data_IF_572434534342
#
_entry.id   IF_572434534342
#
_cell.length_a   1.000
_cell.length_b   1.000
_cell.length_c   1.000
_cell.angle_alpha   90.00
_cell.angle_beta   90.00
_cell.angle_gamma   90.00
#
_symmetry.space_group_name_H-M   'P 1'
#
loop_
_entity.id
_entity.type
_entity.pdbx_description
1 polymer ?
#
# COMPACT_ATOMS: atom_id res chain seq x y z
N UNK A 1 9.61 4.08 -18.50
CA UNK A 1 10.33 5.22 -19.82
C UNK A 1 9.64 3.67 -20.85
N UNK A 2 10.07 3.75 -22.52
CA UNK A 2 10.18 2.86 -22.60
C UNK A 2 11.28 2.27 -23.64
N UNK A 3 11.91 1.92 -23.67
CA UNK A 3 13.74 1.11 -24.23
C UNK A 3 13.84 -0.25 -23.81
N UNK A 4 15.35 -0.64 -24.61
CA UNK A 4 15.57 -1.62 -24.80
C UNK A 4 16.30 -2.74 -22.89
N UNK A 5 15.78 -3.90 -22.56
CA UNK A 5 16.28 -4.30 -21.41
C UNK A 5 16.86 -5.86 -22.04
N UNK A 6 18.32 -6.13 -20.83
CA UNK A 6 19.06 -6.80 -21.29
C UNK A 6 18.25 -8.23 -21.04
N UNK A 7 18.80 -9.44 -21.79
CA UNK A 7 18.25 -10.47 -21.87
C UNK A 7 18.25 -11.48 -20.71
N UNK A 8 18.86 -10.95 -19.55
CA UNK A 8 19.40 -11.19 -18.35
C UNK A 8 20.32 -10.09 -17.26
N UNK A 9 20.64 -10.64 -16.39
CA UNK A 9 21.87 -9.93 -15.43
C UNK A 9 23.08 -10.59 -15.35
N UNK A 10 23.74 -10.04 -15.57
CA UNK A 10 25.04 -10.31 -15.39
C UNK A 10 25.67 -11.61 -14.04
N UNK A 11 25.12 -10.75 -12.94
CA UNK A 11 26.05 -11.34 -11.91
C UNK A 11 24.52 -11.23 -11.11
N UNK A 12 23.40 -11.91 -10.94
CA UNK A 12 22.29 -11.73 -9.86
C UNK A 12 22.76 -12.52 -8.86
N UNK A 13 22.26 -12.00 -7.50
CA UNK A 13 22.29 -12.51 -6.33
C UNK A 13 20.98 -13.20 -6.18
N UNK A 14 19.49 -12.96 -6.58
CA UNK A 14 18.54 -13.60 -6.37
C UNK A 14 17.95 -13.78 -7.79
N UNK A 15 17.17 -14.74 -8.16
CA UNK A 15 16.42 -15.66 -9.13
C UNK A 15 15.31 -15.87 -8.66
N UNK A 16 14.22 -15.99 -9.80
CA UNK A 16 12.92 -16.71 -9.52
C UNK A 16 12.53 -17.01 -11.24
N UNK A 17 11.44 -17.53 -11.38
CA UNK A 17 10.93 -18.40 -12.30
C UNK A 17 10.65 -17.04 -13.35
N UNK A 18 10.20 -15.86 -13.01
CA UNK A 18 10.31 -15.15 -14.15
C UNK A 18 10.66 -13.43 -13.51
N UNK A 19 12.05 -13.61 -12.60
CA UNK A 19 12.80 -12.19 -12.36
C UNK A 19 14.09 -12.85 -11.95
N UNK A 20 14.71 -11.87 -12.07
CA UNK A 20 16.14 -11.83 -11.05
C UNK A 20 16.70 -10.19 -10.76
N UNK A 21 17.54 -10.23 -9.59
CA UNK A 21 18.01 -9.03 -9.45
C UNK A 21 19.72 -8.92 -8.42
N UNK A 22 20.40 -8.02 -9.21
CA UNK A 22 21.45 -7.59 -8.17
C UNK A 22 21.15 -6.44 -7.01
N UNK A 23 22.19 -6.43 -6.81
CA UNK A 23 22.24 -5.14 -5.77
C UNK A 23 21.42 -3.67 -6.27
N UNK A 24 21.40 -3.74 -7.46
CA UNK A 24 20.71 -2.35 -8.05
C UNK A 24 19.97 -2.25 -8.97
N UNK A 25 19.60 -3.62 -9.95
CA UNK A 25 18.61 -3.76 -10.41
C UNK A 25 17.52 -4.78 -10.14
N UNK A 26 16.38 -4.75 -10.55
CA UNK A 26 15.58 -5.73 -10.66
C UNK A 26 14.98 -5.88 -12.26
N UNK A 27 15.14 -7.46 -12.93
CA UNK A 27 14.95 -7.48 -14.59
C UNK A 27 13.52 -8.65 -13.85
N UNK A 28 12.27 -8.22 -14.71
CA UNK A 28 11.41 -8.92 -14.72
C UNK A 28 11.19 -9.41 -16.06
N UNK A 29 11.49 -10.76 -16.30
CA UNK A 29 10.67 -11.12 -17.81
C UNK A 29 9.65 -11.73 -17.53
N UNK A 30 8.66 -11.31 -18.68
CA UNK A 30 7.42 -11.78 -18.71
C UNK A 30 6.86 -12.41 -20.03
N UNK A 31 6.87 -13.34 -19.69
CA UNK A 31 6.40 -14.19 -20.82
C UNK A 31 5.40 -13.81 -21.70
N UNK A 32 5.32 -13.40 -23.06
CA UNK A 32 4.32 -12.92 -24.47
C UNK A 32 4.21 -11.49 -24.05
N UNK A 33 4.95 -10.86 -23.26
CA UNK A 33 4.44 -9.26 -22.57
C UNK A 33 5.83 -8.87 -22.51
N UNK A 34 6.53 -9.00 -22.30
CA UNK A 34 7.93 -7.99 -22.24
C UNK A 34 8.65 -7.93 -21.28
N UNK A 35 9.73 -7.29 -20.72
CA UNK A 35 10.66 -7.02 -20.38
C UNK A 35 10.82 -5.65 -19.32
N UNK A 36 10.90 -5.86 -18.20
CA UNK A 36 10.78 -4.38 -17.14
C UNK A 36 12.18 -4.82 -16.37
N UNK A 37 13.06 -3.41 -16.41
CA UNK A 37 14.04 -3.37 -15.93
C UNK A 37 13.91 -1.62 -14.62
N UNK A 38 14.19 -2.21 -13.13
CA UNK A 38 14.22 -1.43 -12.51
C UNK A 38 15.78 -1.09 -11.41
N UNK A 39 15.88 -0.07 -11.49
CA UNK A 39 17.33 0.34 -11.72
C UNK A 39 17.50 1.34 -10.78
N UNK A 40 18.57 1.24 -9.91
CA UNK A 40 19.01 2.67 -8.88
C UNK A 40 17.81 3.47 -8.48
N UNK A 41 16.99 2.65 -7.98
CA UNK A 41 15.76 3.31 -7.42
C UNK A 41 15.47 4.67 -8.02
N UNK A 42 15.81 4.92 -9.22
CA UNK A 42 15.18 5.87 -9.95
C UNK A 42 14.52 5.52 -11.41
N UNK A 43 14.68 4.66 -12.22
CA UNK A 43 14.03 4.38 -13.20
C UNK A 43 13.95 2.88 -13.36
N UNK A 44 12.56 3.00 -14.00
CA UNK A 44 11.89 2.13 -15.04
C UNK A 44 11.96 2.02 -16.04
N UNK A 45 12.56 0.92 -16.68
CA UNK A 45 12.47 0.96 -18.35
C UNK A 45 11.63 0.14 -18.95
N UNK A 46 11.08 -0.17 -19.59
CA UNK A 46 10.23 -1.18 -20.32
C UNK A 46 10.03 -1.51 -21.55
N UNK A 47 10.46 -2.95 -22.00
CA UNK A 47 10.97 -3.80 -23.48
C UNK A 47 9.66 -4.53 -23.90
N UNK A 48 8.87 -3.53 -24.32
CA UNK A 48 7.28 -4.49 -24.82
C UNK A 48 7.92 -5.49 -25.85
N UNK A 49 7.19 -6.90 -25.94
CA UNK A 49 7.42 -8.11 -26.98
C UNK A 49 6.97 -7.01 -28.31
N UNK A 50 7.41 -8.35 -29.17
CA UNK A 50 6.93 -7.10 -30.75
C UNK A 50 5.42 -7.46 -30.54
N UNK A 51 4.85 -6.02 -31.14
CA UNK A 51 2.78 -6.22 -31.33
C UNK A 51 2.54 -5.44 -29.67
N UNK A 52 3.10 -6.05 -29.11
CA UNK A 52 2.41 -5.85 -27.54
C UNK A 52 2.83 -3.90 -27.19
N UNK A 53 1.34 -3.01 -26.91
CA UNK A 53 1.05 -2.55 -26.71
C UNK A 53 2.09 -2.11 -24.99
N UNK A 54 2.83 -0.63 -25.12
CA UNK A 54 3.35 -0.77 -24.09
C UNK A 54 2.65 -0.10 -22.16
N UNK A 55 1.20 0.19 -22.66
CA UNK A 55 0.46 -0.02 -21.73
C UNK A 55 -0.33 -1.29 -20.82
N UNK A 56 -0.05 -2.57 -21.40
CA UNK A 56 -0.18 -3.52 -21.61
C UNK A 56 0.91 -4.28 -19.97
N UNK A 57 1.83 -3.09 -20.14
CA UNK A 57 3.24 -3.47 -18.72
C UNK A 57 3.04 -2.23 -18.09
N UNK A 58 2.11 -1.27 -17.90
CA UNK A 58 1.67 0.09 -17.21
C UNK A 58 1.82 -0.72 -15.62
N UNK A 59 0.32 -2.14 -15.66
CA UNK A 59 0.39 -2.74 -14.21
C UNK A 59 1.47 -3.31 -13.48
N UNK A 60 2.70 -3.34 -14.27
CA UNK A 60 3.71 -4.33 -13.84
C UNK A 60 4.88 -2.63 -12.94
N UNK A 61 4.71 -1.88 -14.32
CA UNK A 61 5.62 -0.74 -13.92
C UNK A 61 5.16 0.01 -12.42
N UNK A 62 3.65 0.08 -12.02
CA UNK A 62 2.97 0.86 -11.34
C UNK A 62 2.82 -0.15 -9.99
N UNK A 63 3.29 -1.56 -10.34
CA UNK A 63 3.18 -3.01 -9.60
C UNK A 63 4.62 -2.87 -9.01
N UNK A 64 5.11 -4.07 -9.52
CA UNK A 64 6.43 -4.25 -8.99
C UNK A 64 7.71 -3.10 -9.45
N UNK A 65 7.60 -2.72 -10.58
CA UNK A 65 8.64 -2.20 -10.82
C UNK A 65 8.44 -0.46 -9.75
N UNK A 66 7.71 -0.31 -9.60
CA UNK A 66 7.56 0.91 -8.71
C UNK A 66 8.46 0.56 -6.99
N UNK A 67 7.87 -0.88 -6.79
CA UNK A 67 7.98 -1.48 -5.27
C UNK A 67 9.71 -1.50 -5.35
N UNK A 68 9.96 -1.90 -6.84
CA UNK A 68 11.82 -2.22 -6.60
C UNK A 68 12.23 -0.99 -6.69
N UNK A 69 11.94 -0.14 -6.93
CA UNK A 69 12.44 1.33 -6.97
C UNK A 69 12.17 1.94 -5.31
N UNK A 70 11.11 2.00 -4.86
CA UNK A 70 10.94 2.39 -3.25
C UNK A 70 12.01 1.38 -2.72
N UNK A 71 12.22 0.20 -2.74
CA UNK A 71 13.36 -0.77 -1.88
C UNK A 71 14.94 -0.47 -2.07
N UNK A 72 15.07 -0.31 -3.58
CA UNK A 72 15.94 0.22 -4.08
C UNK A 72 16.60 1.48 -3.10
N UNK A 73 16.03 2.43 -3.23
CA UNK A 73 16.10 4.05 -2.33
C UNK A 73 16.58 3.23 -1.11
N UNK A 74 15.65 2.42 -0.04
CA UNK A 74 16.08 2.40 1.00
C UNK A 74 15.71 3.77 2.11
N UNK A 75 14.58 4.41 2.06
CA UNK A 75 14.44 5.35 2.25
C UNK A 75 13.77 4.92 3.67
N UNK A 76 12.53 3.99 3.60
CA UNK A 76 11.59 3.17 4.20
C UNK A 76 10.82 1.76 4.09
N UNK A 77 10.31 1.55 5.33
CA UNK A 77 9.20 0.57 5.45
C UNK A 77 8.22 0.54 4.31
N UNK A 78 7.89 -0.23 3.20
CA UNK A 78 7.33 0.00 2.43
C UNK A 78 5.78 -1.28 3.04
N UNK A 79 5.09 -1.03 3.16
CA UNK A 79 3.91 -1.80 3.52
C UNK A 79 2.82 -1.50 2.99
N UNK A 80 2.36 -3.01 2.81
CA UNK A 80 0.59 -3.41 2.20
C UNK A 80 -0.13 -2.95 2.60
N UNK A 81 -0.53 -1.03 2.65
CA UNK A 81 -1.69 -0.59 3.49
C UNK A 81 -2.18 0.08 3.02
N UNK A 82 -3.32 0.93 3.23
CA UNK A 82 -3.95 2.14 3.31
C UNK A 82 -3.65 2.71 4.46
N UNK A 83 -3.75 4.30 4.02
CA UNK A 83 -3.32 5.11 5.27
C UNK A 83 -5.08 6.25 4.71
N UNK A 84 -4.96 6.86 6.26
CA UNK A 84 -5.96 7.59 6.26
C UNK A 84 -5.05 8.90 7.39
N UNK A 85 -5.76 9.85 7.36
CA UNK A 85 -5.49 11.27 8.28
C UNK A 85 -6.61 11.48 9.01
N UNK A 86 -6.86 11.45 10.21
CA UNK A 86 -7.65 11.93 11.30
C UNK A 86 -6.77 12.77 12.61
N UNK A 87 -7.12 14.04 12.73
CA UNK A 87 -6.91 14.01 13.78
C UNK A 87 -5.71 14.92 13.80
N UNK A 88 -4.90 15.27 12.49
CA UNK A 88 -3.47 15.35 11.96
C UNK A 88 -2.60 14.41 12.23
N UNK A 89 -2.85 13.29 12.21
CA UNK A 89 -2.01 12.01 12.45
C UNK A 89 -2.81 10.57 11.72
N UNK A 90 -1.73 10.21 11.03
CA UNK A 90 -1.54 8.74 10.26
C UNK A 90 -2.24 7.53 11.10
N UNK A 91 -3.62 6.85 10.38
CA UNK A 91 -3.71 5.16 11.10
C UNK A 91 -3.41 4.92 9.44
N UNK A 92 -2.85 3.69 9.98
CA UNK A 92 -2.44 2.35 8.73
C UNK A 92 -3.73 1.20 8.77
N UNK A 93 -4.07 1.06 7.68
CA UNK A 93 -4.77 -1.03 7.52
C UNK A 93 -4.12 -1.27 6.83
N UNK A 94 -3.53 -2.26 7.44
CA UNK A 94 -2.67 -3.77 6.95
C UNK A 94 -3.82 -5.00 7.08
N UNK A 95 -2.83 -5.78 5.76
CA UNK A 95 -4.27 -6.94 5.71
C UNK A 95 -3.96 -7.57 4.35
N UNK A 96 -3.98 -8.86 4.19
CA UNK A 96 -3.99 -9.16 2.50
C UNK A 96 -4.88 -8.72 1.45
N UNK A 97 -4.90 -8.93 -0.03
CA UNK A 97 -5.34 -8.04 -1.06
C UNK A 97 -7.01 -8.72 -0.82
N UNK A 98 -7.50 -7.50 -1.09
CA UNK A 98 -9.28 -8.09 -1.09
C UNK A 98 -9.76 -7.97 0.49
N UNK A 99 -8.86 -7.71 1.67
CA UNK A 99 -8.95 -7.70 2.88
C UNK A 99 -10.31 -6.03 2.96
N UNK A 100 -10.00 -5.45 2.61
CA UNK A 100 -11.21 -4.09 2.22
C UNK A 100 -10.72 -2.91 3.13
N UNK A 101 -9.10 -2.76 2.73
CA UNK A 101 -8.42 -1.69 3.21
C UNK A 101 -8.71 -0.85 3.09
N UNK A 102 -8.84 -0.68 1.49
CA UNK A 102 -9.39 0.64 0.45
C UNK A 102 -10.52 1.02 1.08
N UNK A 103 -11.54 -0.14 1.03
CA UNK A 103 -12.92 0.46 1.51
C UNK A 103 -13.70 0.76 2.48
N UNK A 104 -12.16 0.29 3.82
CA UNK A 104 -12.43 1.01 4.88
C UNK A 104 -11.77 2.39 4.86
N UNK A 105 -10.96 2.76 4.16
CA UNK A 105 -9.92 4.36 4.39
C UNK A 105 -10.83 4.91 3.33
N UNK A 106 -11.70 4.70 2.22
CA UNK A 106 -12.87 5.34 1.71
C UNK A 106 -14.06 5.89 2.71
N UNK A 107 -14.40 5.20 3.68
CA UNK A 107 -15.44 5.25 4.63
C UNK A 107 -14.95 6.13 5.41
N UNK A 108 -13.62 5.60 5.80
CA UNK A 108 -13.55 6.87 7.18
C UNK A 108 -13.10 8.32 6.12
N UNK A 109 -12.77 8.62 4.58
CA UNK A 109 -12.96 9.41 4.33
C UNK A 109 -14.48 10.31 4.42
N UNK A 110 -15.31 9.27 3.75
CA UNK A 110 -16.62 9.91 4.31
C UNK A 110 -17.14 10.12 4.91
N UNK A 111 -16.58 9.64 6.72
CA UNK A 111 -16.47 9.98 7.71
C UNK A 111 -15.81 11.70 8.00
N UNK A 112 -14.72 12.03 7.44
CA UNK A 112 -14.89 13.57 7.17
C UNK A 112 -12.75 13.29 7.29
N UNK A 113 -12.16 12.11 7.65
CA UNK A 113 -10.87 11.77 6.90
C UNK A 113 -10.14 12.07 6.04
N UNK A 114 -8.90 12.25 5.84
CA UNK A 114 -8.13 12.63 4.86
C UNK A 114 -6.93 11.22 4.29
N UNK A 115 -7.64 11.16 2.70
CA UNK A 115 -6.41 10.42 2.46
C UNK A 115 -5.33 10.15 2.07
N UNK A 116 -4.32 9.56 2.87
CA UNK A 116 -3.09 9.90 2.89
C UNK A 116 -2.10 8.83 2.00
N UNK A 117 -2.51 7.51 1.72
CA UNK A 117 -1.73 6.39 1.02
C UNK A 117 -2.77 5.56 0.26
N UNK A 118 -2.77 4.82 -0.77
CA UNK A 118 -4.18 3.13 -0.70
C UNK A 118 -2.56 2.59 -1.40
N UNK A 119 -2.94 1.23 -1.30
CA UNK A 119 -2.04 0.14 -1.87
C UNK A 119 -0.35 0.11 -1.03
N UNK A 120 0.20 1.23 -1.09
CA UNK A 120 1.09 1.05 -0.27
C UNK A 120 1.72 2.54 0.34
N UNK A 121 2.39 1.77 1.71
CA UNK A 121 2.24 2.99 2.16
C UNK A 121 4.19 3.27 2.91
N UNK A 122 4.75 4.17 2.50
CA UNK A 122 6.05 4.11 2.81
C UNK A 122 6.11 5.21 3.98
N UNK A 123 6.52 4.33 4.90
CA UNK A 123 6.93 4.56 6.40
C UNK A 123 8.49 4.98 6.47
N UNK A 124 8.86 6.37 6.77
CA UNK A 124 9.82 6.16 7.28
C UNK A 124 10.07 6.27 9.04
N UNK A 125 10.89 5.22 9.55
CA UNK A 125 11.55 5.26 10.79
C UNK A 125 12.11 6.05 11.67
N UNK A 126 11.88 7.42 11.07
CA UNK A 126 12.27 8.86 11.62
C UNK A 126 11.34 8.86 13.35
N UNK A 127 11.40 9.96 13.78
CA UNK A 127 11.24 10.41 15.11
C UNK A 127 11.08 11.90 15.12
N UNK A 128 9.54 11.99 14.67
CA UNK A 128 8.27 10.80 14.95
C UNK A 128 8.28 10.67 13.37
N UNK A 129 8.05 9.23 13.91
CA UNK A 129 7.67 7.67 13.16
C UNK A 129 6.54 8.22 11.66
N UNK A 130 6.90 8.75 10.41
CA UNK A 130 6.23 9.74 9.50
C UNK A 130 5.56 8.31 8.12
N UNK A 131 4.57 8.50 7.29
CA UNK A 131 3.81 8.16 6.49
C UNK A 131 4.15 9.32 5.53
N UNK A 132 4.68 8.39 4.14
CA UNK A 132 4.47 9.96 2.90
C UNK A 132 3.30 9.74 2.26
N UNK A 133 2.71 10.61 1.93
CA UNK A 133 1.63 10.80 1.08
C UNK A 133 2.10 10.16 -0.13
N UNK A 134 1.14 9.33 -1.07
CA UNK A 134 1.41 8.79 -1.99
C UNK A 134 1.23 9.76 -3.07
N UNK A 135 0.16 10.61 -3.04
CA UNK A 135 -0.28 11.57 -4.26
C UNK A 135 -1.21 11.06 -5.23
N UNK A 136 -2.00 9.44 -5.00
CA UNK A 136 -2.69 8.65 -5.63
C UNK A 136 -4.24 9.02 -5.20
N UNK A 137 -4.88 8.13 -5.80
CA UNK A 137 -6.66 8.17 -5.98
C UNK A 137 -6.89 6.78 -5.11
N UNK A 138 -7.87 6.51 -4.31
CA UNK A 138 -8.30 5.68 -3.67
C UNK A 138 -8.34 4.34 -5.20
N UNK A 139 -7.87 3.29 -4.56
CA UNK A 139 -8.36 2.01 -5.62
C UNK A 139 -9.83 0.64 -5.21
N UNK A 140 -11.10 1.28 -5.41
CA UNK A 140 -12.00 0.77 -4.93
C UNK A 140 -11.98 -0.39 -5.86
N UNK A 141 -12.75 -1.54 -5.81
CA UNK A 141 -13.58 -2.46 -6.80
C UNK A 141 -15.02 -2.26 -6.42
N UNK A 142 -15.60 -2.50 -8.12
CA UNK A 142 -16.96 -2.15 -7.93
C UNK A 142 -18.01 -2.22 -7.35
N UNK A 143 -18.11 -3.43 -6.26
CA UNK A 143 -18.68 -3.24 -5.43
C UNK A 143 -18.75 -2.72 -4.24
N UNK A 144 -17.23 -2.50 -3.57
CA UNK A 144 -17.13 -1.22 -2.88
C UNK A 144 -17.37 0.09 -3.00
N UNK A 145 -17.16 0.42 -4.50
CA UNK A 145 -17.68 1.54 -4.77
C UNK A 145 -19.27 2.23 -5.18
N UNK A 146 -19.93 0.96 -4.85
CA UNK A 146 -21.48 0.85 -5.72
C UNK A 146 -21.90 0.99 -3.86
N UNK A 147 -21.17 0.21 -3.12
CA UNK A 147 -22.18 0.24 -1.85
C UNK A 147 -21.64 1.91 -1.16
N UNK A 148 -20.52 2.21 -1.04
CA UNK A 148 -20.40 3.35 -0.82
C UNK A 148 -20.94 4.83 -1.89
N UNK A 149 -21.60 4.13 -2.57
CA UNK A 149 -21.91 5.40 -3.73
C UNK A 149 -20.88 6.41 -4.22
N UNK A 150 -20.17 5.82 -4.90
CA UNK A 150 -19.19 6.52 -5.24
C UNK A 150 -18.95 6.59 -7.16
N UNK A 151 -19.97 5.73 -7.76
CA UNK A 151 -19.83 5.46 -9.04
C UNK A 151 -19.69 7.17 -9.92
N UNK A 152 -19.93 8.09 -9.17
CA UNK A 152 -20.05 9.65 -10.18
C UNK A 152 -18.15 9.91 -10.16
N UNK A 153 -17.57 9.44 -8.93
CA UNK A 153 -15.96 9.31 -8.78
C UNK A 153 -15.89 8.59 -9.57
N UNK A 154 -15.93 7.73 -10.28
CA UNK A 154 -15.13 6.79 -11.03
C UNK A 154 -14.70 7.14 -12.13
N UNK A 155 -13.20 7.44 -12.21
CA UNK A 155 -12.31 7.93 -13.63
C UNK A 155 -11.59 6.88 -14.35
N UNK A 156 -10.72 5.98 -13.69
CA UNK A 156 -10.21 5.38 -15.03
C UNK A 156 -10.20 3.75 -13.82
N UNK A 157 -10.40 2.73 -15.17
CA UNK A 157 -9.47 1.22 -14.47
C UNK A 157 -8.72 0.98 -14.47
N UNK A 158 -8.39 0.41 -13.19
CA UNK A 158 -6.98 -0.04 -13.10
C UNK A 158 -6.62 -1.23 -13.67
N UNK A 159 -6.12 -1.38 -15.01
CA UNK A 159 -5.45 -2.25 -15.48
C UNK A 159 -4.86 -3.45 -14.81
N UNK A 160 -5.34 -4.68 -15.22
CA UNK A 160 -4.65 -6.14 -13.95
C UNK A 160 -4.91 -5.97 -12.88
N UNK A 161 -5.70 -5.12 -12.18
CA UNK A 161 -6.07 -5.08 -10.75
C UNK A 161 -7.68 -5.58 -10.05
N UNK A 162 -8.29 -6.28 -11.25
CA UNK A 162 -9.48 -7.34 -10.78
C UNK A 162 -10.05 -6.07 -10.92
N UNK A 163 -10.94 -5.71 -11.64
CA UNK A 163 -12.36 -4.77 -11.90
C UNK A 163 -11.94 -3.01 -10.93
N UNK A 164 -10.88 -3.15 -10.46
CA UNK A 164 -10.55 -1.83 -9.48
C UNK A 164 -10.98 -0.83 -10.52
N UNK A 165 -11.16 0.89 -10.02
CA UNK A 165 -11.39 1.99 -10.40
C UNK A 165 -10.48 2.77 -9.42
N UNK A 166 -9.97 3.89 -9.88
CA UNK A 166 -9.48 4.87 -9.74
C UNK A 166 -10.26 5.94 -9.00
N UNK A 167 -10.39 6.07 -7.92
CA UNK A 167 -11.74 7.26 -7.51
C UNK A 167 -10.54 8.95 -7.93
N UNK A 168 -11.56 10.23 -8.68
CA UNK A 168 -11.11 10.99 -8.46
C UNK A 168 -11.04 11.71 -7.01
N UNK A 169 -10.18 12.35 -7.39
CA UNK A 169 -10.48 13.33 -6.02
C UNK A 169 -11.40 14.80 -6.08
N UNK A 170 -12.57 14.70 -5.58
CA UNK A 170 -13.89 16.08 -5.81
C UNK A 170 -13.21 17.44 -6.44
N UNK A 171 -13.79 16.83 -7.72
CA UNK A 171 -13.05 17.92 -8.52
C UNK A 171 -14.24 19.61 -8.37
N UNK A 172 -15.01 19.24 -7.66
CA UNK A 172 -16.15 21.02 -7.37
C UNK A 172 -16.42 21.01 -6.58
N UNK A 173 -15.88 20.39 -5.05
CA UNK A 173 -16.28 20.75 -3.76
C UNK A 173 -14.86 21.43 -3.18
N UNK A 174 -14.77 22.46 -2.49
CA UNK A 174 -12.96 22.68 -1.34
C UNK A 174 -12.95 21.68 -0.49
N UNK A 175 -12.16 20.90 -1.26
CA UNK A 175 -11.75 19.26 -0.63
C UNK A 175 -11.96 19.70 0.72
N UNK A 176 -12.73 19.18 1.31
CA UNK A 176 -13.19 18.99 2.93
C UNK A 176 -12.64 17.46 3.43
N UNK A 177 -11.91 16.51 2.32
CA UNK A 177 -11.19 15.99 3.18
C UNK A 177 -9.70 16.40 2.76
N UNK A 178 -9.00 16.53 3.67
CA UNK A 178 -7.58 16.81 3.72
C UNK A 178 -6.59 15.93 3.31
N UNK A 179 -5.50 16.33 2.41
CA UNK A 179 -4.73 15.96 1.78
C UNK A 179 -3.48 16.30 2.15
N UNK A 180 -2.42 15.53 3.10
CA UNK A 180 -1.28 16.39 3.31
C UNK A 180 -0.59 15.95 2.30
N UNK A 181 0.24 17.38 1.67
CA UNK A 181 1.22 17.65 1.02
C UNK A 181 2.62 17.08 1.47
N UNK A 182 2.75 16.99 2.91
CA UNK A 182 3.95 16.60 3.45
C UNK A 182 3.77 15.47 4.01
N UNK A 183 4.34 14.95 4.66
CA UNK A 183 4.82 13.24 5.54
C UNK A 183 4.26 13.52 6.94
N UNK A 184 3.23 12.94 7.08
CA UNK A 184 2.17 12.72 8.60
C UNK A 184 2.62 11.98 9.21
N UNK A 185 2.62 12.01 10.73
CA UNK A 185 2.74 11.05 12.24
C UNK A 185 1.95 9.79 12.32
N UNK A 186 2.87 8.80 12.28
CA UNK A 186 1.83 7.65 12.47
C UNK A 186 1.40 7.61 14.04
N UNK A 187 -0.04 7.72 13.91
CA UNK A 187 -0.37 7.27 15.34
C UNK A 187 -0.34 5.85 15.34
N UNK A 188 -1.20 4.88 14.37
CA UNK A 188 -1.39 3.95 14.60
C UNK A 188 -1.01 2.39 13.51
N UNK A 189 -0.76 1.98 13.37
CA UNK A 189 -1.15 0.62 12.49
C UNK A 189 -2.10 -0.39 13.44
N UNK A 190 -3.10 -0.50 12.32
CA UNK A 190 -4.01 -1.88 12.48
C UNK A 190 -3.94 -3.10 11.21
N UNK A 191 -3.80 -3.75 11.92
CA UNK A 191 -3.56 -5.20 11.37
C UNK A 191 -5.04 -6.03 11.07
N UNK A 192 -5.64 -5.88 9.52
CA UNK A 192 -7.32 -6.50 9.70
C UNK A 192 -7.02 -8.08 9.55
N UNK A 193 -8.07 -8.39 10.48
CA UNK A 193 -9.00 -9.68 10.53
C UNK A 193 -10.43 -9.57 10.17
N UNK A 194 -10.74 -10.94 9.56
CA UNK A 194 -12.18 -10.81 9.37
C UNK A 194 -12.59 -11.91 11.05
N UNK A 195 -13.69 -11.60 11.80
CA UNK A 195 -14.67 -12.31 12.44
C UNK A 195 -15.99 -13.03 11.90
N UNK A 196 -16.63 -13.74 11.88
CA UNK A 196 -18.14 -14.38 11.97
C UNK A 196 -18.88 -13.38 11.91
N UNK A 197 -20.14 -13.40 11.16
CA UNK A 197 -21.44 -12.44 10.72
C UNK A 197 -21.57 -11.37 12.10
N UNK A 198 -22.10 -12.73 13.23
CA UNK A 198 -22.42 -11.60 14.40
C UNK A 198 -21.72 -11.45 15.35
N UNK A 199 -19.99 -11.51 15.46
CA UNK A 199 -19.19 -10.96 16.28
C UNK A 199 -19.27 -9.06 16.12
N UNK A 200 -18.35 -8.48 16.95
CA UNK A 200 -18.63 -7.11 17.19
C UNK A 200 -16.93 -6.70 16.39
N UNK A 201 -16.99 -6.13 16.17
CA UNK A 201 -15.73 -4.73 15.65
C UNK A 201 -15.12 -4.70 16.85
N UNK A 202 -13.66 -5.15 17.09
CA UNK A 202 -13.24 -4.71 18.30
C UNK A 202 -11.36 -4.89 17.89
N UNK A 203 -10.55 -4.12 18.50
CA UNK A 203 -9.29 -3.92 18.29
C UNK A 203 -8.50 -4.35 19.67
N UNK A 204 -7.08 -5.27 19.58
CA UNK A 204 -6.25 -5.69 20.17
C UNK A 204 -4.94 -4.91 20.06
N UNK A 205 -4.28 -4.63 21.14
CA UNK A 205 -2.96 -4.03 20.79
C UNK A 205 -2.17 -5.50 20.83
N UNK A 206 -1.29 -5.68 20.01
CA UNK A 206 -0.78 -6.72 19.88
C UNK A 206 0.78 -6.48 20.44
N UNK A 207 1.36 -7.57 21.30
CA UNK A 207 2.79 -7.35 21.71
C UNK A 207 3.91 -7.23 20.29
N UNK A 208 4.89 -6.85 20.98
CA UNK A 208 6.02 -6.50 19.72
C UNK A 208 6.38 -7.29 19.09
N UNK A 209 6.80 -9.00 19.11
CA UNK A 209 6.89 -10.00 18.38
C UNK A 209 5.69 -10.05 17.42
N UNK A 210 4.35 -10.69 17.72
CA UNK A 210 3.49 -11.24 17.17
C UNK A 210 3.05 -9.69 16.09
N UNK A 211 3.64 -8.52 16.49
CA UNK A 211 3.18 -7.62 15.75
C UNK A 211 4.43 -7.50 14.53
N UNK A 212 5.40 -7.26 14.72
CA UNK A 212 6.92 -7.71 13.86
C UNK A 212 6.45 -8.44 13.10
N UNK A 213 5.99 -9.42 13.46
CA UNK A 213 6.04 -10.95 12.65
C UNK A 213 5.19 -10.76 11.46
N UNK A 214 3.64 -9.65 11.95
CA UNK A 214 2.51 -9.53 11.13
C UNK A 214 3.23 -8.51 9.77
N UNK A 215 3.84 -7.21 10.35
CA UNK A 215 4.67 -6.25 9.58
C UNK A 215 5.35 -6.82 8.57
N UNK A 216 6.30 -7.71 9.07
CA UNK A 216 7.17 -8.33 7.95
C UNK A 216 6.01 -9.25 6.88
N UNK A 217 5.05 -9.63 7.06
CA UNK A 217 4.04 -10.11 6.00
C UNK A 217 3.47 -9.86 4.92
N UNK A 218 3.18 -7.90 5.80
CA UNK A 218 2.47 -7.19 5.03
C UNK A 218 3.67 -5.89 4.06
N UNK A 219 4.68 -6.89 4.36
CA UNK A 219 5.84 -5.85 3.14
C UNK A 219 5.79 -5.72 1.98
N UNK A 220 5.34 -4.73 0.48
CA UNK A 220 4.86 -5.03 0.24
C UNK A 220 6.51 -5.36 -1.15
N UNK A 221 5.39 -6.47 -1.77
CA UNK A 221 6.75 -7.62 -2.81
C UNK A 221 8.22 -8.14 -1.88
N UNK A 222 7.75 -8.32 -0.83
CA UNK A 222 8.79 -9.07 0.34
C UNK A 222 9.87 -9.86 -0.28
N UNK A 223 9.78 -10.40 -1.29
CA UNK A 223 10.50 -10.87 -1.69
C UNK A 223 11.89 -10.09 -2.07
N UNK A 224 11.37 -9.38 -2.86
CA UNK A 224 12.29 -8.48 -3.17
C UNK A 224 12.83 -7.83 -2.15
N UNK A 225 12.49 -7.14 -1.09
CA UNK A 225 12.58 -6.41 0.35
C UNK A 225 13.95 -7.52 0.71
N UNK A 226 13.82 -8.97 0.93
CA UNK A 226 14.69 -9.76 1.01
C UNK A 226 15.63 -9.81 0.25
N UNK A 227 15.61 -9.52 -0.93
CA UNK A 227 16.67 -9.54 -1.83
C UNK A 227 17.40 -8.40 -1.51
N UNK A 228 17.08 -7.26 -1.26
CA UNK A 228 17.91 -6.11 -0.68
C UNK A 228 18.13 -5.75 0.17
N UNK A 229 18.36 -7.02 1.93
CA UNK A 229 18.71 -6.52 3.47
C UNK A 229 19.04 -5.44 3.66
N UNK A 230 20.11 -5.25 2.82
CA UNK A 230 21.46 -3.95 3.52
C UNK A 230 20.75 -2.84 2.53
N UNK A 231 19.87 -2.72 2.42
CA UNK A 231 19.24 -0.96 1.89
C UNK A 231 18.09 -1.33 2.62
N UNK A 232 17.25 -2.42 2.66
CA UNK A 232 15.91 -2.05 2.96
C UNK A 232 15.70 -2.28 4.75
N UNK A 233 16.76 -3.09 5.07
CA UNK A 233 16.73 -3.18 6.72
C UNK A 233 15.79 -3.82 7.33
N UNK A 234 14.70 -4.77 6.66
CA UNK A 234 13.34 -4.56 7.37
C UNK A 234 13.09 -4.69 8.85
N UNK A 235 13.77 -5.82 9.15
CA UNK A 235 13.87 -6.12 10.85
C UNK A 235 13.87 -5.01 11.93
N UNK A 236 15.58 -4.05 11.09
CA UNK A 236 15.57 -3.34 11.60
C UNK A 236 14.62 -1.49 11.56
N UNK A 237 14.05 -1.79 10.72
CA UNK A 237 12.90 -0.78 10.29
C UNK A 237 11.72 -1.48 11.03
N UNK A 238 11.22 -1.98 11.22
CA UNK A 238 10.41 -2.69 11.40
C UNK A 238 10.55 -2.74 13.32
N UNK A 239 11.63 -3.20 13.84
CA UNK A 239 11.75 -2.20 15.51
C UNK A 239 11.85 -1.07 15.88
N UNK A 240 12.24 -0.30 15.08
CA UNK A 240 12.16 0.93 14.55
C UNK A 240 11.06 1.37 14.84
N UNK A 241 9.97 0.97 14.19
CA UNK A 241 8.74 1.70 14.12
C UNK A 241 7.59 1.48 15.48
N UNK A 242 8.03 -0.09 15.77
CA UNK A 242 7.43 -0.04 17.10
C UNK A 242 7.92 0.25 18.45
N UNK A 243 9.26 0.87 18.67
CA UNK A 243 8.81 1.36 19.86
C UNK A 243 8.30 2.96 19.74
N UNK A 244 7.49 3.45 18.58
CA UNK A 244 6.86 4.29 18.96
C UNK A 244 5.14 4.60 18.38
N UNK A 245 5.21 3.25 17.52
CA UNK A 245 4.04 3.54 17.08
C UNK A 245 2.87 1.86 17.58
N UNK A 246 2.17 1.95 17.91
CA UNK A 246 1.45 0.99 18.72
C UNK A 246 0.88 0.38 17.38
N UNK A 247 0.69 -1.40 17.37
CA UNK A 247 0.55 -1.80 16.83
C UNK A 247 -1.27 -3.01 17.19
N UNK A 248 -2.24 -2.52 16.22
CA UNK A 248 -3.51 -3.19 16.54
C UNK A 248 -4.18 -4.28 15.69
N UNK A 249 -4.81 -5.43 16.32
CA UNK A 249 -5.66 -6.65 15.36
C UNK A 249 -6.96 -5.89 15.66
N UNK A 250 -7.65 -5.40 14.20
CA UNK A 250 -8.33 -5.26 14.24
C UNK A 250 -9.51 -6.39 13.79
N UNK A 251 -10.06 -7.23 14.68
CA UNK A 251 -10.94 -7.94 14.33
C UNK A 251 -12.46 -7.26 14.00
N UNK A 252 -12.77 -7.50 12.55
CA UNK A 252 -14.45 -6.36 12.44
C UNK A 252 -15.08 -7.74 11.35
N UNK A 253 -16.37 -7.09 11.13
CA UNK A 253 -17.55 -8.51 10.32
C UNK A 253 -16.91 -7.74 8.69
N UNK A 254 -17.19 -8.95 7.58
CA UNK A 254 -16.60 -8.50 6.50
C UNK A 254 -17.80 -8.47 6.10
N UNK A 255 -18.71 -8.06 6.16
CA UNK A 255 -19.95 -7.37 5.87
C UNK A 255 -20.00 -5.83 5.77
N UNK A 256 -20.44 -5.42 4.65
CA UNK A 256 -20.00 -3.81 4.17
C UNK A 256 -21.35 -3.15 4.83
N UNK A 257 -22.57 -3.79 5.08
CA UNK A 257 -23.50 -3.47 5.82
C UNK A 257 -22.86 -2.67 7.66
N UNK A 258 -22.00 -3.50 7.73
CA UNK A 258 -21.65 -3.53 9.28
C UNK A 258 -20.29 -2.97 9.29
N UNK A 259 -20.08 -1.89 7.89
CA UNK A 259 -18.70 -1.42 7.87
C UNK A 259 -18.77 -0.03 8.90
N UNK A 260 -19.85 0.70 9.08
CA UNK A 260 -20.29 1.58 10.03
C UNK A 260 -19.57 1.46 11.40
N UNK A 261 -19.99 0.53 11.91
CA UNK A 261 -19.48 0.11 13.10
C UNK A 261 -17.49 -0.41 13.32
N UNK A 262 -17.01 -0.90 12.69
CA UNK A 262 -15.55 -0.15 12.32
C UNK A 262 -15.25 0.88 12.09
N UNK A 263 -15.84 1.71 11.45
CA UNK A 263 -15.69 3.39 11.03
C UNK A 263 -15.79 4.14 12.66
N UNK A 264 -16.84 3.87 13.35
CA UNK A 264 -17.04 4.35 14.52
C UNK A 264 -15.88 3.92 16.13
N UNK A 265 -15.61 2.50 15.71
CA UNK A 265 -14.61 2.25 16.64
C UNK A 265 -13.23 2.54 16.62
N UNK A 266 -13.15 2.89 15.01
CA UNK A 266 -11.43 3.87 14.57
C UNK A 266 -11.97 5.45 14.89
N UNK A 267 -12.64 5.78 14.94
CA UNK A 267 -13.08 7.36 15.38
C UNK A 267 -12.93 7.61 16.58
N UNK A 268 -13.57 6.53 17.18
CA UNK A 268 -13.36 6.66 18.91
C UNK A 268 -11.60 6.65 18.83
N UNK A 269 -11.23 5.51 18.53
CA UNK A 269 -10.17 5.55 19.53
C UNK A 269 -8.54 6.64 18.67
N UNK A 270 -9.69 7.11 17.99
CA UNK A 270 -8.96 8.56 17.21
C UNK A 270 -8.88 9.73 18.48
N UNK A 271 -9.82 9.69 18.81
CA UNK A 271 -10.21 11.00 19.63
C UNK A 271 -9.69 11.01 21.08
N UNK A 272 -9.26 9.27 21.43
CA UNK A 272 -8.79 9.10 22.67
C UNK A 272 -7.17 9.25 22.84
N UNK A 273 -6.79 9.68 21.42
CA UNK A 273 -5.31 9.41 20.59
C UNK A 273 -4.67 11.21 20.70
N UNK A 274 -5.75 11.95 20.54
CA UNK A 274 -5.78 13.41 19.77
C UNK A 274 -5.26 13.64 20.89
#
# INVERSE_FOLDING_TARGET
MRGDCPASLDAPRHRGPCWAADDRHLLLDLPGIGRLLAADGERVTLDPAPGVPVDDMAAFAAGIGLSAILHQRGTGLVLQASAVLLDGRAYLFCGPPGSGKSTLAAALCQAGGGLVADDRCVIEPAEPVLVHPDGLGLQLRSDALSWLGLEDRACTPVRGRGAKVVLAPPEDTPSTVPRPAAPVPVASIQVMADIPGDGMAMMTRLPALPAAQLLLNQIHARRLALAWPARVQPAGRIAAVLNHVPVYRLDRPRDLRRLGETVDLILAMSADMA
#
